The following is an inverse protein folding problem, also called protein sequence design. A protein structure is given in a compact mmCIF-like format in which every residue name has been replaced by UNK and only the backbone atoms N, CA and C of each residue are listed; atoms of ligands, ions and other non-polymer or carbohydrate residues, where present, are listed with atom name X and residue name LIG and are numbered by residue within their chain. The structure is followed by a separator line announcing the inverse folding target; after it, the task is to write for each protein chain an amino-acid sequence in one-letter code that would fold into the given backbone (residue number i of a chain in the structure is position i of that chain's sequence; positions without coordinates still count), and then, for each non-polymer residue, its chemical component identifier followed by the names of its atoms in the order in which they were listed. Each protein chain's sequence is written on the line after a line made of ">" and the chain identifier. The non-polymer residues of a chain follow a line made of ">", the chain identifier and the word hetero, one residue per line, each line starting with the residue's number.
data_IF_831068402710
#
_entry.id   IF_831068402710
#
_cell.length_a   1.000
_cell.length_b   1.000
_cell.length_c   1.000
_cell.angle_alpha   90.00
_cell.angle_beta   90.00
_cell.angle_gamma   90.00
#
_symmetry.space_group_name_H-M   'P 1'
#
loop_
_entity.id
_entity.type
_entity.pdbx_description
1 polymer ?
#
# COMPACT_ATOMS: atom_id res chain seq x y z
N UNK A 1 14.14 -21.36 18.20
CA UNK A 1 12.94 -21.25 19.24
C UNK A 1 11.63 -21.41 18.50
N UNK A 2 11.27 -22.09 18.96
CA UNK A 2 9.56 -22.04 18.34
C UNK A 2 8.17 -20.64 18.84
N UNK A 3 9.48 -20.72 19.87
CA UNK A 3 8.55 -19.31 20.76
C UNK A 3 8.82 -17.92 20.67
N UNK A 4 9.95 -18.09 19.24
CA UNK A 4 10.31 -16.08 18.91
C UNK A 4 9.18 -15.79 18.33
N UNK A 5 8.96 -14.56 18.74
CA UNK A 5 8.08 -13.27 18.00
C UNK A 5 9.09 -12.93 16.93
N UNK A 6 8.19 -12.79 15.82
CA UNK A 6 9.02 -12.28 14.52
C UNK A 6 8.80 -10.50 15.25
N UNK A 7 10.35 -9.51 15.28
CA UNK A 7 9.74 -8.40 15.48
C UNK A 7 10.06 -7.81 14.09
N UNK A 8 9.61 -7.12 14.26
CA UNK A 8 9.52 -5.44 12.83
C UNK A 8 9.89 -4.33 13.25
N UNK A 9 10.79 -3.71 12.45
CA UNK A 9 10.77 -2.06 13.10
C UNK A 9 9.97 -1.60 11.26
N UNK A 10 9.47 0.07 11.78
CA UNK A 10 8.96 0.68 10.18
C UNK A 10 9.90 2.14 10.66
N UNK A 11 10.45 2.14 9.11
CA UNK A 11 10.76 3.17 8.71
C UNK A 11 10.09 3.95 7.76
N UNK A 12 10.24 5.64 7.77
CA UNK A 12 9.55 6.18 6.84
C UNK A 12 10.44 7.31 5.53
N UNK A 13 11.87 6.41 5.35
CA UNK A 13 13.15 7.34 4.11
C UNK A 13 13.15 6.02 3.44
N UNK A 14 12.87 6.73 2.57
CA UNK A 14 13.26 5.71 1.11
C UNK A 14 14.93 5.99 0.90
N UNK A 15 15.58 4.57 1.06
CA UNK A 15 17.28 4.55 0.74
C UNK A 15 16.86 3.65 -0.57
N UNK A 16 18.41 4.10 -1.42
CA UNK A 16 18.57 3.30 -2.38
C UNK A 16 18.44 1.96 -2.71
N UNK A 17 17.44 1.39 -3.59
CA UNK A 17 17.27 0.28 -3.70
C UNK A 17 15.89 -0.51 -3.36
N UNK A 18 15.18 0.71 -2.29
CA UNK A 18 13.79 0.38 -1.71
C UNK A 18 12.66 0.32 -2.90
N UNK A 19 13.05 1.24 -3.60
CA UNK A 19 11.62 1.44 -4.97
C UNK A 19 12.19 0.27 -6.01
N UNK A 20 13.37 -0.44 -6.35
CA UNK A 20 13.31 -1.36 -7.07
C UNK A 20 12.98 -2.73 -5.92
N UNK A 21 12.92 -3.18 -4.73
CA UNK A 21 12.76 -4.34 -4.36
C UNK A 21 11.46 -4.32 -4.18
N UNK A 22 10.48 -2.89 -3.81
CA UNK A 22 9.21 -3.16 -3.62
C UNK A 22 8.66 -3.80 -5.16
N UNK A 23 8.79 -2.37 -6.34
CA UNK A 23 8.59 -3.00 -7.57
C UNK A 23 8.56 -4.31 -7.56
N UNK A 24 9.57 -5.36 -7.42
CA UNK A 24 9.82 -6.54 -7.64
C UNK A 24 9.04 -7.57 -6.76
N UNK A 25 8.61 -6.78 -5.31
CA UNK A 25 8.04 -7.51 -4.75
C UNK A 25 6.37 -7.57 -5.23
N UNK A 26 6.26 -6.53 -5.49
CA UNK A 26 4.82 -6.12 -5.81
C UNK A 26 4.07 -7.06 -6.99
N UNK A 27 5.44 -6.87 -7.99
CA UNK A 27 5.31 -8.00 -9.55
C UNK A 27 5.27 -9.19 -8.87
N UNK A 28 6.49 -9.86 -8.27
CA UNK A 28 6.29 -11.22 -7.91
C UNK A 28 5.34 -11.66 -6.88
N UNK A 29 4.72 -11.00 -6.05
CA UNK A 29 3.89 -11.55 -4.79
C UNK A 29 2.27 -11.15 -5.56
N UNK A 30 2.14 -10.47 -6.35
CA UNK A 30 0.48 -10.28 -7.11
C UNK A 30 0.56 -11.46 -8.47
N UNK A 31 1.64 -11.59 -9.46
CA UNK A 31 1.64 -12.47 -10.04
C UNK A 31 1.39 -13.63 -9.66
N UNK A 32 1.76 -13.64 -8.25
CA UNK A 32 1.57 -15.62 -7.58
C UNK A 32 0.57 -15.93 -6.95
N UNK A 33 -0.12 -14.69 -7.03
CA UNK A 33 -1.49 -14.27 -6.00
C UNK A 33 -2.56 -14.67 -7.20
N UNK A 34 -2.43 -13.61 -7.84
CA UNK A 34 -3.58 -13.08 -8.74
C UNK A 34 -3.17 -13.52 -10.06
N UNK A 35 -2.37 -13.80 -10.23
CA UNK A 35 -2.01 -13.75 -11.87
C UNK A 35 -1.89 -12.52 -12.48
N UNK A 36 -1.34 -11.05 -12.00
CA UNK A 36 -0.86 -10.31 -12.77
C UNK A 36 0.13 -10.21 -13.51
N UNK A 37 0.03 -10.08 -14.41
CA UNK A 37 1.72 -9.76 -15.65
C UNK A 37 2.28 -8.92 -15.69
N UNK A 38 3.77 -8.89 -16.16
CA UNK A 38 4.39 -8.11 -16.03
C UNK A 38 4.23 -6.03 -16.21
N UNK A 39 3.06 -5.87 -16.81
CA UNK A 39 1.81 -4.63 -17.24
C UNK A 39 2.01 -4.23 -15.83
N UNK A 40 1.48 -4.87 -14.42
CA UNK A 40 0.97 -4.45 -13.50
C UNK A 40 2.25 -4.02 -12.62
N UNK A 41 3.47 -4.99 -12.63
CA UNK A 41 4.92 -4.55 -12.15
C UNK A 41 5.29 -2.83 -12.64
N UNK A 42 5.20 -2.91 -13.89
CA UNK A 42 5.02 -1.31 -14.71
C UNK A 42 4.38 -0.55 -14.21
N UNK A 43 3.25 -0.25 -13.96
CA UNK A 43 2.17 0.42 -13.49
C UNK A 43 3.01 0.53 -11.74
N UNK A 44 3.45 -0.55 -11.00
CA UNK A 44 4.14 -0.28 -9.86
C UNK A 44 5.30 0.79 -9.70
N UNK A 45 6.50 0.22 -10.50
CA UNK A 45 7.16 1.04 -10.92
C UNK A 45 7.52 2.35 -11.46
N UNK A 46 6.24 2.52 -12.34
CA UNK A 46 5.66 4.04 -12.87
C UNK A 46 5.66 4.72 -11.61
N UNK A 47 4.50 4.77 -10.45
CA UNK A 47 3.97 4.84 -9.84
C UNK A 47 5.21 5.53 -8.91
N UNK A 48 5.60 4.60 -7.99
CA UNK A 48 7.16 4.82 -7.40
C UNK A 48 8.21 5.62 -7.55
N UNK A 49 8.53 5.22 -8.99
CA UNK A 49 8.86 6.33 -9.56
C UNK A 49 9.09 7.96 -9.48
N UNK A 50 7.54 8.21 -9.74
CA UNK A 50 6.40 8.95 -9.67
C UNK A 50 6.92 10.00 -8.09
N UNK A 51 6.82 9.18 -7.61
CA UNK A 51 6.27 9.28 -5.98
C UNK A 51 7.83 9.69 -5.59
N UNK A 52 8.97 9.12 -5.43
CA UNK A 52 10.22 9.61 -5.40
C UNK A 52 10.54 11.20 -6.10
N UNK A 53 10.08 11.09 -7.37
CA UNK A 53 10.52 12.60 -7.98
C UNK A 53 10.08 13.65 -7.65
N UNK A 54 8.67 13.49 -7.22
CA UNK A 54 7.55 14.88 -7.25
C UNK A 54 7.32 14.78 -5.43
N UNK A 55 8.38 14.07 -4.52
CA UNK A 55 8.42 14.15 -3.27
C UNK A 55 8.35 15.16 -2.27
N UNK A 56 7.30 15.17 -1.48
CA UNK A 56 7.27 16.61 -0.49
C UNK A 56 6.94 16.03 0.77
N UNK A 57 7.61 16.36 1.71
CA UNK A 57 7.07 15.91 3.37
C UNK A 57 6.42 16.39 3.74
N UNK A 58 5.88 17.44 3.23
CA UNK A 58 4.59 17.95 3.76
C UNK A 58 3.11 17.09 3.49
N UNK A 59 2.97 16.65 2.51
CA UNK A 59 2.48 16.15 1.75
C UNK A 59 2.11 14.34 1.36
N UNK A 60 3.72 13.83 1.55
CA UNK A 60 3.16 12.60 1.49
C UNK A 60 4.27 11.85 1.81
N UNK A 61 4.21 10.46 2.07
CA UNK A 61 5.03 9.58 2.89
C UNK A 61 4.71 7.81 2.92
N UNK A 62 5.92 7.60 2.83
CA UNK A 62 5.66 6.01 2.69
C UNK A 62 6.58 5.24 3.92
N UNK A 63 5.68 4.02 4.37
CA UNK A 63 6.70 3.54 5.76
C UNK A 63 6.93 1.86 4.94
N UNK A 64 7.98 1.53 5.48
CA UNK A 64 8.16 0.10 4.98
C UNK A 64 8.89 -0.45 6.19
N UNK A 65 7.88 -1.56 6.51
CA UNK A 65 8.27 -2.37 7.38
C UNK A 65 9.66 -3.50 6.92
N UNK A 66 10.05 -3.47 8.17
CA UNK A 66 11.18 -4.46 7.39
C UNK A 66 11.62 -5.75 8.69
N UNK A 67 12.22 -6.60 8.48
CA UNK A 67 12.87 -7.60 9.77
C UNK A 67 13.64 -7.95 8.95
N UNK A 68 15.07 -8.19 9.67
CA UNK A 68 16.47 -8.91 9.22
C UNK A 68 17.11 -7.78 7.95
N UNK A 69 16.93 -6.45 7.72
CA UNK A 69 17.21 -5.54 6.90
C UNK A 69 16.48 -6.31 5.28
N UNK A 70 15.19 -6.70 5.55
CA UNK A 70 14.12 -7.31 4.67
C UNK A 70 13.17 -6.29 4.93
N UNK A 71 12.72 -5.60 3.90
CA UNK A 71 11.24 -4.95 3.74
C UNK A 71 10.14 -6.42 3.73
N UNK A 72 9.45 -6.19 3.93
CA UNK A 72 8.01 -7.49 4.60
C UNK A 72 6.46 -6.43 4.38
N UNK A 73 6.64 -5.30 4.29
CA UNK A 73 5.43 -4.66 4.06
C UNK A 73 5.80 -3.16 3.66
N UNK A 74 4.59 -2.85 3.01
CA UNK A 74 4.60 -1.37 2.98
C UNK A 74 3.26 -0.64 2.93
N UNK A 75 3.04 1.03 3.02
CA UNK A 75 2.26 1.86 2.31
C UNK A 75 2.78 2.60 2.81
N UNK A 76 2.57 3.69 1.16
CA UNK A 76 2.09 4.82 1.15
C UNK A 76 1.28 6.03 1.07
N UNK A 77 0.99 7.49 1.64
CA UNK A 77 0.70 8.30 1.58
C UNK A 77 0.97 9.32 0.48
N UNK A 78 0.12 9.57 -0.54
CA UNK A 78 -0.01 10.72 -1.76
C UNK A 78 -1.13 11.90 -1.70
N UNK A 79 -0.46 12.81 -1.44
CA UNK A 79 -1.44 14.24 -1.37
C UNK A 79 -1.39 14.99 -2.81
N UNK A 80 -3.12 14.78 -3.25
CA UNK A 80 -3.38 15.04 -4.27
C UNK A 80 -4.21 16.79 -4.19
N UNK A 81 -4.30 16.84 -3.00
CA UNK A 81 -5.04 18.65 -2.87
C UNK A 81 -4.44 18.52 -1.12
N UNK A 82 -4.99 19.95 -0.65
CA UNK A 82 -4.58 20.49 0.78
C UNK A 82 -5.23 19.69 1.67
N UNK A 83 -6.60 18.86 0.57
CA UNK A 83 -7.73 18.20 1.54
C UNK A 83 -7.96 17.01 1.75
N UNK A 84 -6.82 16.57 0.34
CA UNK A 84 -7.53 15.31 -0.31
C UNK A 84 -6.25 14.69 0.10
N UNK A 85 -6.26 13.31 0.04
CA UNK A 85 -4.64 12.40 0.10
C UNK A 85 -5.78 10.79 -0.44
N UNK A 86 -4.35 9.98 -1.29
CA UNK A 86 -4.13 8.87 -1.96
C UNK A 86 -3.45 8.09 -1.01
N UNK A 87 -4.07 6.31 -0.62
CA UNK A 87 -3.27 6.11 0.02
C UNK A 87 -3.19 4.87 -1.28
N UNK A 88 -1.62 4.17 -1.13
CA UNK A 88 -1.04 3.62 -2.26
C UNK A 88 -0.29 2.46 -1.56
N UNK A 89 0.30 1.48 -2.11
CA UNK A 89 1.06 0.59 -2.13
C UNK A 89 1.09 -0.58 -0.85
N UNK A 90 -0.75 -0.98 -0.34
CA UNK A 90 -0.34 -1.59 1.01
C UNK A 90 -0.08 -2.77 0.56
N UNK A 91 1.08 -3.51 1.06
CA UNK A 91 1.52 -4.56 0.72
C UNK A 91 1.84 -4.97 1.99
N UNK A 92 1.72 -6.48 2.46
CA UNK A 92 2.25 -7.63 3.61
C UNK A 92 2.84 -8.71 2.92
N UNK A 93 4.42 -8.87 3.03
CA UNK A 93 4.81 -10.28 2.59
C UNK A 93 3.85 -11.31 3.38
N UNK A 94 3.20 -12.30 2.39
CA UNK A 94 2.63 -13.29 2.68
C UNK A 94 3.05 -14.13 3.88
N UNK A 95 4.41 -14.53 3.92
CA UNK A 95 5.07 -15.22 5.41
C UNK A 95 4.97 -14.47 6.69
N UNK A 96 4.46 -12.83 6.73
CA UNK A 96 4.10 -12.20 7.79
C UNK A 96 3.08 -11.69 7.58
N UNK A 97 2.51 -12.24 6.84
CA UNK A 97 0.57 -11.89 7.19
C UNK A 97 -0.05 -12.20 8.91
N UNK A 98 -1.10 -11.68 9.30
CA UNK A 98 -1.85 -12.12 10.37
C UNK A 98 -0.69 -11.87 11.65
N UNK A 99 -0.01 -11.07 11.61
CA UNK A 99 0.98 -10.64 12.44
C UNK A 99 0.72 -8.84 13.20
N UNK A 100 -0.19 -8.74 12.55
CA UNK A 100 -0.45 -7.11 12.65
C UNK A 100 0.12 -5.76 12.14
N UNK A 101 0.72 -6.28 10.72
CA UNK A 101 1.86 -5.06 9.95
C UNK A 101 1.15 -4.65 9.37
N UNK A 102 0.00 -5.44 8.67
CA UNK A 102 -0.96 -3.97 7.95
C UNK A 102 -1.83 -3.27 8.75
N UNK A 103 -2.42 -3.77 9.59
CA UNK A 103 -2.96 -2.89 10.76
C UNK A 103 -2.26 -1.61 11.23
N UNK A 104 -0.79 -1.62 11.51
CA UNK A 104 -0.19 -0.87 12.42
C UNK A 104 0.47 0.01 10.89
N UNK A 105 0.51 -0.83 9.85
CA UNK A 105 1.30 0.33 8.69
C UNK A 105 -0.24 1.16 7.94
N UNK A 106 -1.58 0.71 8.59
CA UNK A 106 -2.72 1.99 8.51
C UNK A 106 -2.71 2.64 9.27
N UNK A 107 -2.54 2.44 10.61
CA UNK A 107 -3.02 3.58 11.66
C UNK A 107 -1.44 4.73 11.21
N UNK A 108 -0.21 4.04 11.05
CA UNK A 108 0.44 5.18 10.76
C UNK A 108 0.18 6.61 9.75
N UNK A 109 -0.53 5.67 8.33
CA UNK A 109 -0.72 6.81 7.50
C UNK A 109 -1.62 7.59 7.35
N UNK A 110 -2.77 6.54 8.71
CA UNK A 110 -4.05 7.70 9.27
C UNK A 110 -3.46 8.50 9.97
N UNK A 111 -2.88 8.43 10.97
CA UNK A 111 -2.24 9.27 11.69
C UNK A 111 -1.62 10.41 11.08
N UNK A 112 -0.64 10.35 9.93
CA UNK A 112 -0.14 11.29 9.16
C UNK A 112 -0.94 11.97 8.76
N UNK A 113 -2.12 11.54 8.05
CA UNK A 113 -3.40 11.95 7.08
C UNK A 113 -4.50 13.40 8.40
N UNK A 114 -4.25 12.88 9.16
CA UNK A 114 -4.77 13.47 10.70
C UNK A 114 -3.59 14.59 10.90
N UNK A 115 -2.59 14.31 11.34
CA UNK A 115 -1.70 15.76 11.44
C UNK A 115 -1.51 16.29 10.68
N UNK A 116 -1.67 15.94 9.38
CA UNK A 116 -1.38 16.87 8.08
C UNK A 116 -3.01 17.61 7.34
N UNK A 117 -3.52 17.66 8.48
CA UNK A 117 -4.81 18.33 7.79
C UNK A 117 -6.14 17.68 7.00
N UNK A 118 -5.31 16.43 6.44
CA UNK A 118 -6.31 15.72 5.51
C UNK A 118 -7.56 15.70 5.63
N UNK A 119 -8.94 15.82 4.79
CA UNK A 119 -9.76 15.47 4.82
C UNK A 119 -10.76 14.05 4.65
N UNK A 120 -10.21 13.88 3.21
CA UNK A 120 -10.76 12.45 2.57
C UNK A 120 -9.51 12.01 2.58
N UNK A 121 -9.29 10.94 2.43
CA UNK A 121 -8.43 9.67 1.56
C UNK A 121 -9.45 8.73 0.83
N UNK A 122 -8.64 8.70 -0.13
CA UNK A 122 -9.04 7.52 -1.24
C UNK A 122 -8.02 6.21 -1.64
N UNK A 123 -8.32 5.15 -1.97
CA UNK A 123 -7.65 4.18 -2.43
C UNK A 123 -8.56 3.49 -3.25
N UNK A 124 -7.94 2.64 -4.70
CA UNK A 124 -8.10 1.86 -5.15
C UNK A 124 -7.66 0.62 -5.32
N UNK A 125 -8.17 -0.69 -4.86
CA UNK A 125 -7.84 -1.61 -4.69
C UNK A 125 -8.91 -2.88 -5.71
N UNK A 126 -8.62 -3.98 -5.55
CA UNK A 126 -9.28 -5.04 -6.93
C UNK A 126 -10.07 -6.16 -5.62
N UNK A 127 -10.84 -6.23 -6.48
CA UNK A 127 -11.66 -7.41 -5.47
C UNK A 127 -11.51 -8.87 -4.98
N UNK A 128 -10.28 -9.08 -5.80
CA UNK A 128 -9.58 -9.81 -5.00
C UNK A 128 -8.79 -10.19 -3.95
N UNK A 129 -8.35 -8.65 -3.22
CA UNK A 129 -7.83 -8.55 -2.41
C UNK A 129 -8.30 -8.49 -0.99
N UNK A 130 -9.02 -9.54 -0.74
CA UNK A 130 -10.01 -9.55 0.22
C UNK A 130 -9.57 -9.23 1.76
N UNK A 131 -8.45 -9.39 1.80
CA UNK A 131 -7.90 -9.31 3.23
C UNK A 131 -7.54 -7.62 3.73
N UNK A 132 -6.71 -7.01 2.73
CA UNK A 132 -7.20 -5.39 2.59
C UNK A 132 -8.35 -4.83 2.44
N UNK A 133 -8.98 -5.33 1.81
CA UNK A 133 -10.69 -4.94 1.91
C UNK A 133 -11.07 -4.61 3.38
N UNK A 134 -11.31 -5.75 3.45
CA UNK A 134 -11.67 -6.23 4.96
C UNK A 134 -10.91 -5.46 6.05
N UNK A 135 -9.64 -4.91 6.16
CA UNK A 135 -9.16 -4.02 6.76
C UNK A 135 -9.32 -2.43 6.76
N UNK A 136 -9.50 -2.33 5.50
CA UNK A 136 -10.31 -0.98 5.28
C UNK A 136 -11.38 -0.93 5.51
N UNK A 137 -12.30 -1.84 5.22
CA UNK A 137 -13.51 -2.00 6.13
C UNK A 137 -13.75 -1.70 7.59
N UNK A 138 -12.60 -1.89 8.43
CA UNK A 138 -12.84 -2.12 9.98
C UNK A 138 -11.85 -0.88 10.33
N UNK A 139 -11.29 -0.08 9.16
CA UNK A 139 -11.18 1.47 9.33
C UNK A 139 -11.71 2.20 9.13
N UNK A 140 -13.21 2.19 8.82
CA UNK A 140 -13.65 2.92 8.30
C UNK A 140 -13.96 3.43 6.58
N UNK A 141 -13.36 2.82 6.01
CA UNK A 141 -13.33 3.37 4.56
C UNK A 141 -14.77 2.51 4.00
N UNK A 142 -15.10 3.18 2.91
CA UNK A 142 -16.62 2.41 2.14
C UNK A 142 -16.00 3.02 0.75
N UNK A 143 -16.48 1.49 0.72
CA UNK A 143 -16.89 1.39 -1.30
C UNK A 143 -17.76 2.44 -1.95
N UNK A 144 -17.35 3.39 -2.98
CA UNK A 144 -17.79 4.15 -3.83
C UNK A 144 -18.23 3.75 -5.15
N UNK A 145 -17.01 3.29 -5.52
CA UNK A 145 -17.44 2.57 -7.35
C UNK A 145 -16.62 1.62 -7.74
N UNK A 146 -16.93 0.98 -8.84
CA UNK A 146 -16.17 -0.43 -9.16
C UNK A 146 -16.35 -0.22 -10.59
N UNK A 147 -15.00 -0.43 -11.28
CA UNK A 147 -15.44 -0.98 -12.66
C UNK A 147 -14.45 -1.93 -12.88
N UNK A 148 -15.18 -3.17 -13.55
CA UNK A 148 -14.76 -4.60 -14.61
C UNK A 148 -14.13 -4.15 -15.82
N UNK A 149 -13.01 -4.74 -15.95
CA UNK A 149 -12.25 -4.49 -17.44
C UNK A 149 -11.07 -5.22 -17.62
N UNK A 150 -10.25 -5.39 -18.72
CA UNK A 150 -9.08 -6.22 -19.27
C UNK A 150 -7.80 -5.38 -18.46
N UNK A 151 -7.18 -5.60 -17.67
CA UNK A 151 -6.08 -5.24 -17.40
C UNK A 151 -5.33 -5.93 -16.78
N UNK A 152 -3.50 -5.86 -16.50
CA UNK A 152 -2.63 -6.89 -16.39
C UNK A 152 -2.58 -8.28 -16.36
N UNK A 153 -3.51 -8.78 -17.66
CA UNK A 153 -3.54 -10.08 -18.34
C UNK A 153 -4.48 -10.37 -18.17
N UNK A 154 -5.47 -9.92 -17.55
CA UNK A 154 -6.79 -10.66 -17.38
C UNK A 154 -7.95 -9.52 -17.07
N UNK A 155 -9.37 -10.13 -16.66
CA UNK A 155 -10.56 -9.20 -15.95
C UNK A 155 -10.23 -9.35 -14.68
N UNK A 156 -10.28 -7.97 -14.25
CA UNK A 156 -10.03 -7.53 -12.43
C UNK A 156 -11.54 -6.18 -12.86
N UNK A 157 -11.66 -6.34 -11.33
CA UNK A 157 -12.67 -5.39 -11.29
C UNK A 157 -11.97 -4.87 -9.75
N UNK A 158 -11.79 -3.24 -10.61
CA UNK A 158 -11.25 -2.26 -9.26
C UNK A 158 -12.24 -1.79 -8.55
N UNK A 159 -11.88 -1.51 -7.32
CA UNK A 159 -13.11 -0.89 -5.93
C UNK A 159 -12.25 0.02 -5.50
N UNK A 160 -12.76 1.34 -5.53
CA UNK A 160 -12.49 2.45 -5.17
C UNK A 160 -13.11 2.71 -3.54
N UNK A 161 -12.14 2.94 -2.78
CA UNK A 161 -13.05 3.10 -1.41
C UNK A 161 -12.38 4.86 -0.67
N UNK A 162 -13.19 5.45 0.12
CA UNK A 162 -13.06 6.57 0.35
C UNK A 162 -13.24 6.43 2.16
N UNK A 163 -12.27 7.57 2.86
CA UNK A 163 -12.37 7.85 4.46
C UNK A 163 -12.26 9.01 4.41
N UNK A 164 -13.59 9.43 5.50
CA UNK A 164 -14.07 11.05 5.47
C UNK A 164 -13.32 11.05 7.41
N UNK A 165 -11.97 12.30 7.44
CA UNK A 165 -11.66 12.08 8.98
C UNK A 165 -12.30 13.28 9.87
#
# INVERSE_FOLDING_TARGET
>A
DIYMKVRWEIRHRIKPGDIGYLTYLHGILYAKEYGYDETFEAYVASGLAEFVQSFSPDKDRIWLAETNGRIIGSIAIVGHSKVEAQLRWLLVHPDYRRLGIGKELLQKALQFCKEHKYKTIFLWTTSELSAARHLYTCFGFRKTEEKTHKIWGKTVTEEKYYLYL
#
